data_IF_385582904901
#
_entry.id   IF_385582904901
#
_cell.length_a   1.000
_cell.length_b   1.000
_cell.length_c   1.000
_cell.angle_alpha   90.00
_cell.angle_beta   90.00
_cell.angle_gamma   90.00
#
_symmetry.space_group_name_H-M   'P 1'
#
loop_
_entity.id
_entity.type
_entity.pdbx_description
1 polymer ?
#
# COMPACT_ATOMS: atom_id res chain seq x y z
N UNK A 1 50.78 -12.05 -18.20
CA UNK A 1 49.83 -11.38 -19.17
C UNK A 1 49.60 -10.29 -18.24
N UNK A 2 49.20 -8.83 -18.68
CA UNK A 2 48.53 -7.54 -18.66
C UNK A 2 46.80 -7.83 -18.15
N UNK A 3 46.25 -7.91 -16.92
CA UNK A 3 44.58 -7.64 -17.20
C UNK A 3 44.07 -6.55 -17.85
N UNK A 4 43.14 -7.41 -19.03
CA UNK A 4 41.79 -6.08 -19.23
C UNK A 4 40.85 -6.14 -18.52
N UNK A 5 40.22 -5.75 -17.29
CA UNK A 5 38.75 -5.39 -16.91
C UNK A 5 37.99 -5.73 -17.86
N UNK A 6 36.85 -6.44 -17.41
CA UNK A 6 35.58 -6.25 -18.40
C UNK A 6 34.46 -5.63 -17.54
N UNK A 7 33.14 -4.88 -18.08
CA UNK A 7 32.66 -3.95 -17.24
C UNK A 7 31.35 -5.43 -17.06
N UNK A 8 30.76 -5.79 -16.07
CA UNK A 8 29.62 -6.73 -16.14
C UNK A 8 28.15 -6.54 -16.88
N UNK A 9 27.79 -7.20 -17.41
CA UNK A 9 26.01 -7.08 -17.94
C UNK A 9 25.62 -6.69 -17.29
N UNK A 10 24.49 -5.96 -17.50
CA UNK A 10 23.05 -5.51 -16.96
C UNK A 10 21.96 -5.92 -17.60
N UNK A 11 21.20 -5.49 -17.10
CA UNK A 11 19.65 -5.83 -17.79
C UNK A 11 19.44 -5.33 -19.02
N UNK A 12 20.17 -4.31 -19.45
CA UNK A 12 19.89 -3.77 -21.16
C UNK A 12 21.15 -3.61 -21.95
N UNK A 13 22.32 -3.84 -21.13
CA UNK A 13 23.69 -3.76 -21.37
C UNK A 13 24.30 -5.36 -21.59
N UNK A 14 24.77 -5.42 -22.60
CA UNK A 14 26.57 -6.31 -22.49
C UNK A 14 27.53 -5.92 -21.81
N UNK A 15 27.96 -7.01 -20.84
CA UNK A 15 29.31 -6.91 -20.39
C UNK A 15 30.41 -7.84 -21.23
N UNK A 16 30.96 -7.70 -20.44
CA UNK A 16 32.52 -8.20 -21.04
C UNK A 16 33.38 -8.77 -20.11
N UNK A 17 33.84 -10.08 -20.50
CA UNK A 17 34.64 -11.15 -19.71
C UNK A 17 36.43 -9.83 -19.31
N UNK A 18 36.64 -10.27 -18.49
CA UNK A 18 37.99 -9.73 -18.45
C UNK A 18 38.78 -10.60 -18.98
N UNK A 19 40.33 -10.27 -19.65
CA UNK A 19 41.30 -11.17 -20.31
C UNK A 19 42.25 -10.68 -20.06
N UNK A 20 43.42 -11.28 -20.42
CA UNK A 20 45.04 -10.95 -20.35
C UNK A 20 45.49 -10.65 -21.72
N UNK A 21 46.67 -9.49 -22.11
CA UNK A 21 47.11 -9.31 -23.04
C UNK A 21 48.74 -9.69 -22.50
N UNK A 22 49.43 -10.42 -23.46
CA UNK A 22 50.73 -10.88 -23.44
C UNK A 22 51.19 -9.27 -24.39
N UNK A 23 52.84 -9.19 -24.05
CA UNK A 23 53.32 -8.27 -24.51
C UNK A 23 53.99 -8.44 -25.98
N UNK A 24 53.45 -9.64 -26.58
CA UNK A 24 53.02 -10.15 -28.05
C UNK A 24 51.77 -9.52 -28.59
N UNK A 25 50.62 -8.46 -27.99
CA UNK A 25 49.92 -8.45 -28.50
C UNK A 25 48.36 -9.49 -28.63
N UNK A 26 48.72 -11.03 -28.00
CA UNK A 26 47.64 -11.74 -28.00
C UNK A 26 46.90 -11.46 -26.99
N UNK A 27 45.53 -12.04 -26.85
CA UNK A 27 44.33 -12.01 -25.61
C UNK A 27 44.92 -13.50 -25.03
N UNK A 28 44.85 -13.45 -23.72
CA UNK A 28 44.79 -14.94 -23.38
C UNK A 28 43.49 -15.11 -22.14
N UNK A 29 43.35 -16.01 -21.77
CA UNK A 29 41.84 -16.38 -20.97
C UNK A 29 42.93 -16.24 -19.17
N UNK A 30 43.67 -16.36 -19.32
CA UNK A 30 44.58 -16.63 -17.97
C UNK A 30 46.30 -15.88 -18.06
N UNK A 31 46.09 -15.10 -16.78
CA UNK A 31 47.37 -14.18 -16.36
C UNK A 31 48.95 -14.40 -16.84
N UNK A 32 48.91 -16.30 -16.90
CA UNK A 32 50.03 -16.50 -17.33
C UNK A 32 50.40 -16.89 -19.02
N UNK A 33 49.09 -16.45 -19.81
CA UNK A 33 49.16 -16.26 -21.24
C UNK A 33 49.21 -18.49 -21.83
N UNK A 34 48.90 -19.19 -21.08
CA UNK A 34 48.81 -19.84 -21.41
C UNK A 34 48.04 -20.62 -22.38
N UNK A 35 46.42 -19.93 -22.58
CA UNK A 35 45.07 -20.25 -23.07
C UNK A 35 45.02 -19.29 -23.94
N UNK A 36 45.37 -19.27 -24.90
CA UNK A 36 44.69 -17.92 -26.15
C UNK A 36 43.55 -18.06 -26.51
N UNK A 37 43.22 -16.86 -27.20
CA UNK A 37 41.47 -16.23 -27.34
C UNK A 37 42.02 -16.45 -28.90
N UNK A 38 41.21 -17.30 -29.56
CA UNK A 38 41.60 -16.90 -31.06
C UNK A 38 40.36 -15.63 -31.76
N UNK A 39 39.00 -16.22 -31.25
CA UNK A 39 38.55 -15.00 -31.22
C UNK A 39 37.82 -14.08 -30.40
N UNK A 40 38.49 -12.90 -30.15
CA UNK A 40 38.34 -12.06 -28.56
C UNK A 40 37.45 -11.27 -28.90
N UNK A 41 36.59 -10.84 -29.84
CA UNK A 41 35.18 -10.32 -30.09
C UNK A 41 34.26 -10.89 -29.71
N UNK A 42 34.08 -12.10 -30.15
CA UNK A 42 33.00 -13.24 -29.93
C UNK A 42 33.38 -13.71 -28.25
N UNK A 43 33.95 -14.26 -27.96
CA UNK A 43 34.67 -14.27 -26.53
C UNK A 43 34.60 -13.83 -25.21
N UNK A 44 34.51 -12.44 -25.42
CA UNK A 44 34.75 -11.59 -24.08
C UNK A 44 33.15 -11.34 -23.75
N UNK A 45 32.15 -11.35 -24.75
CA UNK A 45 30.71 -10.69 -24.53
C UNK A 45 30.16 -11.58 -23.94
N UNK A 46 29.77 -10.76 -22.75
CA UNK A 46 28.46 -11.59 -21.88
C UNK A 46 27.18 -10.48 -22.07
N UNK A 47 25.90 -11.72 -22.47
CA UNK A 47 24.87 -10.99 -22.98
C UNK A 47 24.20 -10.15 -21.99
N UNK A 48 23.64 -9.01 -22.24
CA UNK A 48 22.62 -8.59 -21.08
C UNK A 48 21.82 -9.36 -20.73
N UNK A 49 21.69 -9.74 -19.52
CA UNK A 49 20.56 -10.20 -18.54
C UNK A 49 19.13 -10.61 -18.40
N UNK A 50 18.47 -9.02 -19.54
CA UNK A 50 17.52 -8.83 -19.43
C UNK A 50 16.60 -8.43 -17.83
N UNK A 51 15.25 -7.64 -18.19
CA UNK A 51 14.74 -7.55 -16.68
C UNK A 51 14.14 -8.66 -16.37
N UNK A 52 14.49 -9.21 -14.99
CA UNK A 52 13.74 -9.80 -14.02
C UNK A 52 12.50 -9.15 -13.20
N UNK A 53 11.26 -9.35 -13.71
CA UNK A 53 10.27 -8.73 -13.10
C UNK A 53 9.50 -9.11 -11.67
N UNK A 54 9.04 -8.38 -11.03
CA UNK A 54 8.17 -8.75 -9.44
C UNK A 54 6.96 -9.00 -9.91
N UNK A 55 6.54 -10.06 -8.95
CA UNK A 55 5.49 -11.14 -9.88
C UNK A 55 4.51 -10.13 -9.36
N UNK A 56 4.05 -8.92 -8.47
CA UNK A 56 3.10 -8.69 -7.84
C UNK A 56 3.21 -7.18 -8.21
N UNK A 57 1.94 -6.46 -8.27
CA UNK A 57 2.11 -4.66 -8.78
C UNK A 57 1.98 -3.97 -7.08
N UNK A 58 2.50 -3.50 -6.79
CA UNK A 58 2.75 -2.61 -5.46
C UNK A 58 2.53 -0.96 -5.71
N UNK A 59 1.71 -0.38 -4.86
CA UNK A 59 1.04 0.72 -5.21
C UNK A 59 1.82 2.04 -4.62
N UNK A 60 3.61 1.78 -4.27
CA UNK A 60 4.42 2.25 -3.59
C UNK A 60 5.52 2.86 -5.69
N UNK A 61 5.29 1.59 -6.45
CA UNK A 61 5.50 1.10 -7.66
C UNK A 61 4.19 1.97 -8.92
N UNK A 62 3.11 2.46 -8.38
CA UNK A 62 2.47 2.78 -9.50
C UNK A 62 2.00 4.55 -9.18
N UNK A 63 1.39 4.78 -10.35
CA UNK A 63 1.36 6.36 -10.37
C UNK A 63 -0.05 6.41 -10.88
N UNK A 64 -0.67 7.91 -10.64
CA UNK A 64 -2.41 8.40 -10.94
C UNK A 64 -2.80 7.51 -12.25
N UNK A 65 -2.19 6.96 -13.29
CA UNK A 65 -2.52 6.16 -14.13
C UNK A 65 -2.31 4.71 -14.33
N UNK A 66 -1.33 4.37 -14.05
CA UNK A 66 -1.10 2.85 -14.50
C UNK A 66 0.24 1.92 -12.87
N UNK A 67 -0.34 0.79 -12.88
CA UNK A 67 0.66 0.39 -11.99
C UNK A 67 1.81 -0.51 -12.58
N UNK A 68 2.95 -0.44 -12.39
CA UNK A 68 4.28 -1.16 -13.16
C UNK A 68 4.39 -2.50 -12.05
N UNK A 69 4.95 -3.51 -12.91
CA UNK A 69 6.23 -4.10 -12.41
C UNK A 69 7.48 -3.39 -12.35
N UNK A 70 8.32 -4.10 -11.45
CA UNK A 70 9.38 -3.41 -11.09
C UNK A 70 10.71 -4.53 -11.51
N UNK A 71 11.94 -4.67 -12.14
CA UNK A 71 13.18 -5.13 -11.96
C UNK A 71 13.08 -5.54 -10.91
N UNK A 72 13.63 -6.70 -10.47
CA UNK A 72 14.06 -6.78 -8.88
C UNK A 72 15.60 -6.37 -9.18
N UNK A 73 16.41 -6.20 -10.25
CA UNK A 73 17.92 -6.22 -10.25
C UNK A 73 18.11 -5.06 -10.64
N UNK A 74 17.30 -3.68 -11.18
CA UNK A 74 17.53 -2.46 -11.17
C UNK A 74 16.69 -1.52 -11.38
N UNK A 75 15.70 -2.02 -10.94
CA UNK A 75 14.65 -1.22 -10.45
C UNK A 75 13.50 -0.33 -11.64
N UNK A 76 14.49 -0.99 -13.05
CA UNK A 76 13.42 0.02 -14.05
C UNK A 76 11.97 -0.82 -13.73
N UNK A 77 11.22 -0.24 -14.59
CA UNK A 77 9.48 0.12 -14.56
C UNK A 77 9.04 -0.95 -15.55
N UNK A 78 8.24 -1.77 -16.06
CA UNK A 78 7.38 -1.96 -17.02
C UNK A 78 7.11 -1.35 -17.72
N UNK A 79 5.78 -1.18 -19.33
CA UNK A 79 4.99 -0.53 -20.09
C UNK A 79 4.32 -0.61 -18.80
N UNK A 80 3.64 -0.65 -17.57
CA UNK A 80 2.43 -0.81 -16.94
C UNK A 80 1.30 -1.01 -17.40
N UNK A 81 0.32 -1.38 -16.74
CA UNK A 81 -1.00 -1.48 -16.86
C UNK A 81 -1.96 -0.45 -16.38
N UNK A 82 -3.14 -0.23 -17.06
CA UNK A 82 -4.34 0.88 -16.60
C UNK A 82 -4.91 0.35 -15.07
N UNK A 83 -4.99 0.77 -14.24
CA UNK A 83 -5.87 1.02 -12.91
C UNK A 83 -7.09 -0.08 -12.93
N UNK A 84 -8.00 -0.56 -12.30
CA UNK A 84 -8.67 -0.87 -12.26
C UNK A 84 -9.45 -0.82 -10.88
N UNK A 85 -10.14 0.36 -11.16
CA UNK A 85 -10.97 1.02 -9.43
C UNK A 85 -11.70 0.01 -9.09
N UNK A 86 -12.21 0.29 -8.04
CA UNK A 86 -13.22 -0.12 -6.82
C UNK A 86 -14.43 0.51 -7.00
N UNK A 87 -14.22 1.79 -7.14
CA UNK A 87 -15.41 2.57 -7.36
C UNK A 87 -14.79 3.51 -8.40
N UNK A 88 -15.77 4.46 -9.16
CA UNK A 88 -15.74 5.86 -9.93
C UNK A 88 -15.29 6.87 -9.45
N UNK A 89 -15.46 7.13 -8.09
CA UNK A 89 -15.21 8.02 -6.83
C UNK A 89 -15.25 8.14 -5.42
N UNK A 90 -14.21 8.36 -4.55
CA UNK A 90 -13.95 8.27 -3.52
C UNK A 90 -15.62 8.77 -2.86
N UNK A 91 -15.90 7.71 -1.65
CA UNK A 91 -17.70 8.22 -1.17
C UNK A 91 -16.77 9.05 0.46
N UNK A 92 -18.13 8.93 1.51
CA UNK A 92 -17.77 9.74 2.73
C UNK A 92 -16.93 8.89 3.13
N UNK A 93 -17.22 7.24 3.02
CA UNK A 93 -16.59 6.50 4.28
C UNK A 93 -15.51 5.30 3.26
N UNK A 94 -15.44 5.54 2.20
CA UNK A 94 -14.33 4.41 1.30
C UNK A 94 -14.09 5.30 0.12
N UNK A 95 -12.45 4.93 0.16
CA UNK A 95 -11.74 5.37 -0.89
C UNK A 95 -12.20 4.93 -2.41
N UNK A 96 -11.45 5.85 -2.97
CA UNK A 96 -10.97 5.20 -4.90
C UNK A 96 -9.93 4.57 -4.46
N UNK A 97 -9.71 3.29 -4.60
CA UNK A 97 -8.09 2.19 -4.85
C UNK A 97 -8.23 1.29 -5.99
N UNK A 98 -7.06 1.11 -6.43
CA UNK A 98 -6.70 -0.12 -7.72
C UNK A 98 -7.18 -1.08 -6.67
N UNK A 99 -7.80 -2.11 -7.03
CA UNK A 99 -8.59 -3.48 -7.05
C UNK A 99 -7.38 -4.28 -6.94
N UNK A 100 -6.28 -4.11 -8.11
CA UNK A 100 -5.01 -4.91 -8.35
C UNK A 100 -3.85 -4.61 -7.53
N UNK A 101 -3.20 -3.31 -7.32
CA UNK A 101 -1.92 -2.60 -6.62
C UNK A 101 -2.46 -1.85 -4.98
N UNK A 102 -3.76 -1.43 -5.00
CA UNK A 102 -4.19 -0.86 -3.58
C UNK A 102 -3.16 0.85 -3.58
N UNK A 103 -3.54 1.10 -5.06
CA UNK A 103 -2.82 2.47 -5.03
C UNK A 103 -4.09 3.08 -4.79
N UNK A 104 -3.90 4.31 -3.94
CA UNK A 104 -5.10 4.65 -3.33
C UNK A 104 -5.13 6.56 -4.22
N UNK A 105 -6.03 6.63 -5.42
CA UNK A 105 -6.25 7.69 -5.89
C UNK A 105 -7.03 9.15 -5.28
N UNK A 106 -8.15 8.36 -4.54
CA UNK A 106 -9.13 9.47 -3.77
C UNK A 106 -9.11 8.88 -2.26
N UNK A 107 -8.81 9.73 -1.38
CA UNK A 107 -9.00 9.31 0.30
C UNK A 107 -10.84 9.20 0.21
N UNK A 108 -11.19 8.92 1.44
CA UNK A 108 -12.62 9.12 2.07
C UNK A 108 -12.47 10.68 2.15
N UNK A 109 -13.93 11.05 1.41
CA UNK A 109 -14.30 12.29 1.93
C UNK A 109 -14.82 12.99 2.70
N UNK A 110 -14.77 11.79 4.28
CA UNK A 110 -15.30 12.14 5.39
C UNK A 110 -16.56 12.81 4.98
N UNK A 111 -17.37 13.06 6.28
CA UNK A 111 -18.48 13.62 6.27
C UNK A 111 -18.98 14.40 7.53
N UNK A 112 -19.24 15.52 7.48
CA UNK A 112 -19.71 16.65 9.15
C UNK A 112 -20.46 15.90 9.66
N UNK A 113 -20.38 15.32 10.98
CA UNK A 113 -21.67 14.76 11.66
C UNK A 113 -22.61 16.06 12.27
N UNK A 114 -23.99 15.46 11.71
CA UNK A 114 -24.96 16.39 12.03
C UNK A 114 -25.79 15.27 13.06
N UNK A 115 -26.07 15.50 14.35
CA UNK A 115 -26.57 15.08 15.16
C UNK A 115 -28.34 15.26 14.92
N UNK A 116 -29.19 14.05 15.18
CA UNK A 116 -30.61 14.23 14.72
C UNK A 116 -30.67 13.66 16.11
N UNK A 117 -31.38 14.21 17.35
CA UNK A 117 -31.58 13.66 18.40
C UNK A 117 -32.66 12.85 18.10
N UNK A 118 -32.63 11.81 19.38
CA UNK A 118 -33.26 10.38 19.76
C UNK A 118 -33.61 11.06 21.39
N UNK A 119 -35.16 10.99 21.29
CA UNK A 119 -35.24 11.54 23.25
C UNK A 119 -35.21 10.68 23.88
N UNK A 120 -34.47 10.83 25.10
CA UNK A 120 -34.43 9.81 25.76
C UNK A 120 -36.06 9.71 26.87
N UNK A 121 -35.92 8.96 28.06
CA UNK A 121 -37.30 8.49 28.82
C UNK A 121 -36.82 8.33 30.08
N UNK A 122 -37.89 8.89 31.21
CA UNK A 122 -37.12 9.19 32.70
C UNK A 122 -37.88 7.92 33.24
N UNK A 123 -36.97 7.44 33.70
CA UNK A 123 -37.16 5.94 35.08
C UNK A 123 -38.33 6.49 35.44
N UNK A 124 -39.12 5.30 35.97
CA UNK A 124 -40.24 5.15 37.20
C UNK A 124 -39.47 4.22 38.26
N UNK A 125 -40.50 3.94 38.86
CA UNK A 125 -40.25 3.54 40.53
C UNK A 125 -40.02 2.00 39.99
N UNK A 126 -40.54 1.76 39.03
CA UNK A 126 -40.19 -0.02 38.54
C UNK A 126 -39.83 -0.35 36.93
N UNK A 127 -39.82 1.10 36.56
CA UNK A 127 -39.40 0.62 34.89
C UNK A 127 -37.99 1.40 34.56
N UNK A 128 -36.87 1.23 34.24
CA UNK A 128 -35.93 1.72 33.61
C UNK A 128 -36.19 2.81 32.67
N UNK A 129 -35.58 3.71 32.52
CA UNK A 129 -35.60 5.20 31.75
C UNK A 129 -34.04 4.79 30.36
N UNK A 130 -34.34 5.82 29.93
CA UNK A 130 -33.29 5.91 28.47
C UNK A 130 -32.57 7.34 28.65
N UNK A 131 -31.22 7.33 28.20
CA UNK A 131 -30.89 8.53 28.22
C UNK A 131 -31.17 9.17 26.73
N UNK A 132 -31.35 10.66 26.88
CA UNK A 132 -31.78 11.38 25.17
C UNK A 132 -30.04 10.89 24.89
N UNK A 133 -30.06 10.56 22.93
CA UNK A 133 -28.37 11.09 22.44
C UNK A 133 -28.95 11.65 21.06
N UNK A 134 -27.79 11.52 20.26
CA UNK A 134 -27.51 11.81 18.92
C UNK A 134 -27.37 10.95 18.27
N UNK A 135 -27.66 10.70 16.66
CA UNK A 135 -27.72 10.11 15.79
C UNK A 135 -27.68 10.54 14.30
N UNK A 136 -26.30 10.14 13.70
CA UNK A 136 -25.97 10.64 12.29
C UNK A 136 -26.26 10.02 11.67
N UNK A 137 -26.76 9.98 10.26
CA UNK A 137 -26.52 9.64 8.88
C UNK A 137 -25.76 8.38 8.76
N UNK A 138 -24.41 8.55 9.47
CA UNK A 138 -23.88 7.54 9.32
C UNK A 138 -23.76 6.31 10.08
N UNK A 139 -24.95 6.25 11.15
CA UNK A 139 -25.40 5.66 11.68
C UNK A 139 -24.64 5.58 13.00
N UNK A 140 -23.93 6.48 13.30
CA UNK A 140 -23.04 7.05 14.74
C UNK A 140 -24.04 7.28 15.72
N UNK A 141 -23.72 7.13 17.16
CA UNK A 141 -24.31 7.96 17.88
C UNK A 141 -23.53 8.78 19.05
N UNK A 142 -24.04 9.36 19.10
CA UNK A 142 -23.22 10.54 20.38
C UNK A 142 -23.69 11.05 21.37
N UNK A 143 -23.41 11.83 22.62
CA UNK A 143 -24.08 12.04 23.59
C UNK A 143 -24.28 13.78 23.48
N UNK A 144 -23.88 14.36 22.52
CA UNK A 144 -23.90 15.83 21.88
C UNK A 144 -24.14 16.01 20.92
N UNK A 145 -25.22 17.23 20.81
CA UNK A 145 -25.87 17.86 18.96
C UNK A 145 -24.59 18.21 18.34
N UNK A 146 -23.26 18.46 18.66
CA UNK A 146 -22.22 18.80 17.86
C UNK A 146 -21.47 17.32 17.36
N UNK A 147 -22.18 16.05 17.62
CA UNK A 147 -21.29 15.18 17.44
C UNK A 147 -19.54 14.73 17.73
N UNK A 148 -19.38 15.51 18.79
CA UNK A 148 -17.93 15.37 19.34
C UNK A 148 -17.58 13.98 20.46
N UNK A 149 -18.85 13.78 20.91
CA UNK A 149 -18.71 12.99 21.65
C UNK A 149 -19.51 11.09 21.41
N UNK A 150 -18.43 10.51 20.78
CA UNK A 150 -19.07 9.11 19.84
C UNK A 150 -19.25 8.10 21.34
N UNK A 151 -20.62 7.80 21.42
CA UNK A 151 -20.96 6.56 22.12
C UNK A 151 -20.78 4.78 21.53
N UNK A 152 -19.58 4.19 22.06
CA UNK A 152 -18.96 3.38 21.52
C UNK A 152 -19.74 2.21 21.47
N UNK A 153 -20.72 2.27 23.48
CA UNK A 153 -21.52 0.85 23.25
C UNK A 153 -23.26 1.50 24.09
N UNK A 154 -23.92 1.85 22.77
CA UNK A 154 -25.28 2.19 23.07
C UNK A 154 -26.16 1.98 23.77
N UNK A 155 -26.05 0.40 24.01
CA UNK A 155 -26.79 -0.65 24.57
C UNK A 155 -27.15 -0.47 26.38
N UNK A 156 -25.41 -0.49 26.31
CA UNK A 156 -25.30 -0.01 28.02
C UNK A 156 -25.34 1.39 28.37
N UNK A 157 -24.60 2.22 27.44
CA UNK A 157 -24.45 3.76 27.83
C UNK A 157 -26.01 4.41 28.07
N UNK A 158 -26.87 3.47 27.09
CA UNK A 158 -28.02 4.91 27.46
C UNK A 158 -29.15 4.64 28.60
N UNK A 159 -28.60 3.16 28.88
CA UNK A 159 -29.93 2.70 30.74
C UNK A 159 -29.67 3.69 31.66
N UNK A 160 -30.89 3.99 31.91
CA UNK A 160 -31.25 4.71 33.07
C UNK A 160 -32.08 3.26 34.37
N UNK A 161 -31.39 2.90 35.27
CA UNK A 161 -31.97 2.28 36.50
C UNK A 161 -33.38 2.48 36.64
N UNK A 162 -34.35 1.86 37.18
CA UNK A 162 -35.28 2.28 37.99
C UNK A 162 -34.88 2.70 39.39
N UNK A 163 -35.93 4.22 40.09
CA UNK A 163 -35.30 4.78 40.97
C UNK A 163 -35.87 4.40 41.94
N UNK A 164 -36.34 3.37 42.16
CA UNK A 164 -37.23 2.43 43.11
C UNK A 164 -38.13 2.93 43.65
N UNK A 165 -38.80 2.91 44.88
CA UNK A 165 -40.25 2.63 45.71
C UNK A 165 -39.15 3.48 47.24
N UNK A 166 -39.46 4.98 47.03
CA UNK A 166 -39.37 5.62 48.60
C UNK A 166 -40.49 5.35 49.46
N UNK A 167 -40.36 4.44 50.77
CA UNK A 167 -41.14 4.46 51.63
C UNK A 167 -41.43 5.74 52.58
N UNK A 168 -42.75 5.77 53.20
CA UNK A 168 -42.39 7.04 54.07
C UNK A 168 -42.66 6.47 55.54
N UNK A 169 -41.77 6.68 56.28
CA UNK A 169 -42.20 6.16 57.91
C UNK A 169 -43.03 6.96 58.36
N UNK A 170 -44.01 6.38 58.55
CA UNK A 170 -45.44 6.47 59.17
C UNK A 170 -45.37 6.02 60.14
#
# INVERSE_FOLDING_TARGET
GVLVPGPPATCTQEGSKAYYICTCEQAFEDEACTKPIEDLDSWKVIPATDHTWSDSYLAANADDVKHYHVCTVCGAKDQGEAHTWNTEAATEQNDKHCTICNYVAEAPTGHTHVGTLVPGQEPTCTQAGNKAYYTCTCQQNFEDETCTILIADLGSWRVIPPTGHIWSDT
#
